data_IF_028726704077
#
_entry.id   IF_028726704077
#
_cell.length_a   1.000
_cell.length_b   1.000
_cell.length_c   1.000
_cell.angle_alpha   90.00
_cell.angle_beta   90.00
_cell.angle_gamma   90.00
#
_symmetry.space_group_name_H-M   'P 1'
#
loop_
_entity.id
_entity.type
_entity.pdbx_description
1 polymer ?
#
# COMPACT_ATOMS: atom_id res chain seq x y z
N UNK A 1 -33.39 -18.25 -0.15
CA UNK A 1 -32.85 -16.88 -0.58
C UNK A 1 -31.18 -17.52 -0.50
N UNK A 2 -30.42 -18.25 -1.49
CA UNK A 2 -29.22 -18.59 -1.35
C UNK A 2 -28.24 -17.49 -1.63
N UNK A 3 -27.29 -17.51 -0.15
CA UNK A 3 -26.67 -15.99 -0.23
C UNK A 3 -25.68 -17.33 -1.27
N UNK A 4 -25.76 -15.92 -2.95
CA UNK A 4 -24.56 -16.30 -3.40
C UNK A 4 -23.13 -16.18 -2.96
N UNK A 5 -22.41 -16.40 -1.98
CA UNK A 5 -20.98 -15.99 -1.70
C UNK A 5 -20.61 -16.20 -3.22
N UNK A 6 -20.22 -14.94 -4.06
CA UNK A 6 -19.53 -14.60 -5.05
C UNK A 6 -18.03 -14.65 -4.78
N UNK A 7 -17.85 -15.34 -5.16
CA UNK A 7 -16.05 -15.57 -4.88
C UNK A 7 -15.77 -14.41 -5.01
N UNK A 8 -15.28 -13.85 -3.81
CA UNK A 8 -14.49 -12.42 -3.71
C UNK A 8 -13.00 -12.77 -3.78
N UNK A 9 -12.33 -13.23 -4.99
CA UNK A 9 -11.15 -13.02 -4.56
C UNK A 9 -10.12 -11.40 -4.48
N UNK A 10 -9.78 -11.70 -3.40
CA UNK A 10 -8.91 -10.63 -2.72
C UNK A 10 -7.47 -11.11 -2.83
N UNK A 11 -7.09 -10.15 -3.67
CA UNK A 11 -5.16 -10.03 -3.50
C UNK A 11 -4.94 -9.35 -2.46
N UNK A 12 -4.01 -9.36 -1.57
CA UNK A 12 -3.02 -8.99 -0.56
C UNK A 12 -1.31 -8.83 -1.13
N UNK A 13 -0.88 -7.47 -1.35
CA UNK A 13 0.64 -7.48 -1.50
C UNK A 13 0.97 -6.63 -0.73
N UNK A 14 2.27 -6.76 -0.19
CA UNK A 14 3.40 -6.18 0.75
C UNK A 14 3.93 -5.41 -0.38
N UNK A 15 3.80 -3.66 0.46
CA UNK A 15 4.55 -3.02 -0.40
C UNK A 15 5.49 -2.21 0.66
N UNK A 16 6.75 -1.83 0.33
CA UNK A 16 7.66 -0.57 1.19
C UNK A 16 7.46 0.74 0.51
N UNK A 17 6.74 1.95 0.54
CA UNK A 17 7.00 2.66 0.65
C UNK A 17 7.87 3.56 1.28
N UNK A 18 8.49 4.62 0.53
CA UNK A 18 9.44 6.13 1.39
C UNK A 18 9.08 7.41 0.79
N UNK A 19 9.47 7.71 1.69
CA UNK A 19 9.41 9.45 1.47
C UNK A 19 10.21 10.11 2.19
N UNK A 20 11.03 11.46 1.84
CA UNK A 20 12.26 12.26 3.23
C UNK A 20 11.50 12.60 3.59
N UNK A 21 10.24 12.75 3.81
CA UNK A 21 9.57 14.05 4.26
C UNK A 21 8.63 13.82 5.31
N UNK A 22 7.77 12.82 5.26
CA UNK A 22 6.81 12.59 6.09
C UNK A 22 6.39 11.11 5.90
N UNK A 23 6.00 10.52 6.88
CA UNK A 23 5.53 8.80 7.53
C UNK A 23 3.95 9.19 6.28
N UNK A 24 2.87 10.11 6.08
CA UNK A 24 2.22 10.28 5.53
C UNK A 24 2.40 10.45 3.75
N UNK A 25 3.70 11.18 3.93
CA UNK A 25 3.92 11.41 2.19
C UNK A 25 4.73 10.27 1.94
N UNK A 26 5.08 8.91 2.81
CA UNK A 26 5.59 7.58 2.20
C UNK A 26 4.07 6.89 1.54
N UNK A 27 3.19 6.79 2.65
CA UNK A 27 2.05 6.36 2.36
C UNK A 27 1.61 6.42 1.41
N UNK A 28 1.24 8.12 1.03
CA UNK A 28 0.60 8.71 -0.35
C UNK A 28 1.27 7.94 -1.53
N UNK A 29 2.77 8.34 -1.38
CA UNK A 29 3.73 8.12 -2.43
C UNK A 29 3.29 5.89 -2.84
N UNK A 30 3.52 5.25 -2.03
CA UNK A 30 3.17 3.93 -2.08
C UNK A 30 1.63 3.67 -3.12
N UNK A 31 1.05 4.46 -2.36
CA UNK A 31 -0.40 3.68 -2.75
C UNK A 31 -0.98 4.51 -4.45
N UNK A 32 0.28 5.48 -4.62
CA UNK A 32 0.12 6.21 -5.54
C UNK A 32 0.66 5.50 -6.94
N UNK A 33 1.78 4.93 -6.31
CA UNK A 33 2.63 3.90 -7.27
C UNK A 33 1.93 2.79 -7.76
N UNK A 34 1.27 2.26 -6.54
CA UNK A 34 0.41 1.13 -6.67
C UNK A 34 -0.91 1.07 -7.51
N UNK A 35 -1.04 2.40 -7.40
CA UNK A 35 -2.43 2.51 -8.30
C UNK A 35 -2.57 2.82 -9.98
N UNK A 36 -1.11 3.23 -10.37
CA UNK A 36 -0.17 3.34 -11.57
C UNK A 36 0.91 2.26 -12.09
N UNK A 37 0.72 0.89 -11.24
CA UNK A 37 1.73 -0.21 -11.41
C UNK A 37 0.64 -1.24 -12.48
N UNK A 38 1.16 -1.69 -13.27
CA UNK A 38 0.87 -3.09 -14.24
C UNK A 38 -0.17 -3.92 -13.19
N UNK A 39 -1.29 -3.44 -12.93
CA UNK A 39 -2.59 -3.94 -12.75
C UNK A 39 -3.48 -4.64 -13.31
N UNK A 40 -4.29 -6.04 -13.12
CA UNK A 40 -5.67 -6.52 -13.82
C UNK A 40 -6.10 -5.23 -14.08
N UNK A 41 -7.36 -4.94 -15.17
CA UNK A 41 -7.72 -3.64 -15.35
C UNK A 41 -9.05 -4.23 -14.07
N UNK A 42 -9.41 -5.24 -13.99
CA UNK A 42 -10.73 -5.54 -12.66
C UNK A 42 -10.06 -5.72 -10.94
N UNK A 43 -8.60 -5.03 -10.97
CA UNK A 43 -8.22 -4.98 -9.53
C UNK A 43 -8.12 -3.88 -8.70
N UNK A 44 -9.10 -3.74 -7.87
CA UNK A 44 -9.38 -2.02 -7.38
C UNK A 44 -8.50 -2.05 -5.70
N UNK A 45 -7.67 -1.55 -5.14
CA UNK A 45 -6.86 -1.40 -4.29
C UNK A 45 -8.05 -0.79 -3.15
N UNK A 46 -8.73 -1.36 -2.20
CA UNK A 46 -9.66 -1.23 -1.14
C UNK A 46 -9.18 -0.58 0.04
N UNK A 47 -8.16 -0.95 0.79
CA UNK A 47 -7.72 -0.55 1.65
C UNK A 47 -6.18 -1.43 1.70
N UNK A 48 -5.47 -0.59 3.18
CA UNK A 48 -4.22 -1.41 3.33
C UNK A 48 -4.33 -1.11 5.24
N UNK A 49 -3.10 -1.67 5.31
CA UNK A 49 -2.47 -2.14 6.55
C UNK A 49 -1.14 -1.67 6.93
N UNK A 50 -0.83 -0.79 7.70
CA UNK A 50 0.48 -0.37 8.06
C UNK A 50 0.91 -1.70 9.27
N UNK A 51 2.05 -2.66 8.94
CA UNK A 51 2.60 -3.51 9.74
C UNK A 51 4.04 -3.23 10.12
N UNK A 52 4.62 -2.20 9.22
CA UNK A 52 5.59 -1.60 9.97
C UNK A 52 5.93 -0.05 9.72
N UNK A 53 6.69 0.33 10.44
CA UNK A 53 7.72 1.56 10.21
C UNK A 53 8.40 1.84 10.36
N UNK A 54 9.91 1.74 9.52
CA UNK A 54 11.55 2.11 9.79
C UNK A 54 12.06 3.44 9.18
N UNK A 55 12.76 3.89 9.44
CA UNK A 55 13.44 5.13 9.21
C UNK A 55 15.01 4.76 8.85
N UNK A 56 15.65 5.77 7.90
CA UNK A 56 16.98 5.67 8.09
C UNK A 56 16.91 7.34 8.29
N UNK A 57 17.78 7.24 9.46
CA UNK A 57 18.79 8.17 10.21
C UNK A 57 20.44 8.77 10.28
N UNK A 58 20.11 9.91 9.61
CA UNK A 58 21.44 10.45 10.11
C UNK A 58 21.72 11.09 11.03
N UNK A 59 23.24 10.70 12.05
CA UNK A 59 23.54 11.15 13.52
C UNK A 59 25.05 11.59 13.03
N UNK A 60 25.30 12.26 13.95
CA UNK A 60 26.59 12.71 14.65
C UNK A 60 26.56 12.98 15.88
N UNK A 61 27.76 13.20 16.21
CA UNK A 61 27.89 13.49 17.77
C UNK A 61 26.55 14.58 18.46
N UNK A 62 26.26 15.87 17.81
CA UNK A 62 25.39 16.91 18.38
C UNK A 62 23.95 16.56 17.88
N UNK A 63 24.02 15.85 16.47
CA UNK A 63 22.50 15.83 15.94
C UNK A 63 22.44 14.49 15.53
N UNK A 64 20.82 13.93 15.50
CA UNK A 64 19.96 13.33 14.50
C UNK A 64 18.85 13.79 13.87
N UNK A 65 18.89 13.41 12.65
CA UNK A 65 18.07 13.33 11.61
C UNK A 65 17.57 12.44 11.22
N UNK A 66 16.19 12.61 10.61
CA UNK A 66 14.94 11.07 9.64
C UNK A 66 15.74 11.82 8.15
N UNK A 67 16.10 10.44 7.58
CA UNK A 67 16.68 10.91 6.34
C UNK A 67 15.52 10.39 5.49
N UNK A 68 15.48 9.41 5.85
CA UNK A 68 14.15 8.91 4.95
C UNK A 68 13.06 7.68 6.02
N UNK A 69 11.92 8.26 5.37
CA UNK A 69 10.65 7.54 6.35
C UNK A 69 10.23 6.12 5.31
N UNK A 70 10.23 5.01 5.72
CA UNK A 70 9.38 3.70 5.65
C UNK A 70 8.63 2.90 6.01
N UNK A 71 7.45 2.64 5.16
CA UNK A 71 6.37 2.24 5.43
C UNK A 71 5.83 1.48 5.12
N UNK A 72 5.97 -0.02 5.83
CA UNK A 72 5.77 -1.01 5.21
C UNK A 72 4.37 -1.80 5.41
N UNK A 73 3.70 -2.14 4.16
CA UNK A 73 2.28 -2.14 4.50
C UNK A 73 1.72 -3.65 3.56
N UNK A 74 0.87 -3.97 3.92
CA UNK A 74 0.60 -4.90 3.48
C UNK A 74 -1.56 -4.14 2.64
N UNK A 75 -1.36 -4.38 1.13
CA UNK A 75 -2.41 -3.30 0.58
C UNK A 75 -3.21 -4.52 -0.13
N UNK A 76 -4.60 -4.24 0.05
CA UNK A 76 -5.59 -5.46 -0.14
C UNK A 76 -6.40 -4.70 -1.32
N UNK A 77 -6.40 -5.90 -2.36
CA UNK A 77 -7.60 -5.05 -3.76
C UNK A 77 -8.60 -6.42 -4.08
N UNK A 78 -9.58 -6.11 -4.58
CA UNK A 78 -10.48 -6.77 -4.85
C UNK A 78 -10.98 -6.93 -6.07
N UNK A 79 -10.84 -8.19 -6.76
CA UNK A 79 -11.40 -8.15 -8.29
C UNK A 79 -12.64 -7.93 -8.39
N UNK A 80 -13.28 -7.09 -9.16
CA UNK A 80 -14.45 -6.63 -10.01
C UNK A 80 -14.76 -7.82 -10.56
N UNK A 81 -15.61 -8.53 -10.56
CA UNK A 81 -16.54 -9.43 -11.41
C UNK A 81 -16.94 -8.47 -12.82
N UNK A 82 -17.05 -8.55 -13.82
CA UNK A 82 -17.31 -7.71 -15.33
C UNK A 82 -19.09 -8.23 -15.05
N UNK A 83 -20.04 -7.09 -15.01
CA UNK A 83 -21.30 -6.75 -15.10
C UNK A 83 -21.40 -7.32 -15.97
N UNK A 84 -22.63 -8.74 -16.27
CA UNK A 84 -22.85 -9.65 -17.11
C UNK A 84 -23.82 -8.46 -18.31
N UNK A 85 -23.15 -9.34 -19.49
CA UNK A 85 -23.65 -8.35 -20.31
C UNK A 85 -24.98 -8.88 -20.68
#
# INVERSE_FOLDING_TARGET
MHATNENKHQDVIRIVASSTTSFDDAVKSGISQLCQGPHHKNLRFTNYEVVGFQGTIQHDVNSCEVMLYQVVMDVAGDHMIPAPT
#
